data_IF_725462394279
#
_entry.id   IF_725462394279
#
_cell.length_a   1.000
_cell.length_b   1.000
_cell.length_c   1.000
_cell.angle_alpha   90.00
_cell.angle_beta   90.00
_cell.angle_gamma   90.00
#
_symmetry.space_group_name_H-M   'P 1'
#
loop_
_entity.id
_entity.type
_entity.pdbx_description
1 polymer ?
#
# COMPACT_ATOMS: atom_id res chain seq x y z
N UNK A 1 -25.46 -15.43 -10.24
CA UNK A 1 -26.57 -13.96 -11.24
C UNK A 1 -25.40 -13.26 -12.05
N UNK A 2 -25.77 -12.77 -13.17
CA UNK A 2 -25.52 -11.85 -13.85
C UNK A 2 -25.81 -11.11 -14.10
N UNK A 3 -25.45 -9.72 -14.12
CA UNK A 3 -25.57 -8.12 -14.62
C UNK A 3 -25.63 -8.09 -15.88
N UNK A 4 -26.79 -7.58 -16.93
CA UNK A 4 -27.10 -7.30 -17.86
C UNK A 4 -25.29 -6.78 -18.56
N UNK A 5 -25.07 -6.94 -19.66
CA UNK A 5 -23.80 -6.43 -20.11
C UNK A 5 -22.68 -6.69 -20.07
N UNK A 6 -23.11 -7.72 -18.26
CA UNK A 6 -21.47 -8.32 -17.99
C UNK A 6 -21.33 -9.57 -18.76
N UNK A 7 -19.78 -9.76 -18.78
CA UNK A 7 -19.73 -11.38 -18.83
C UNK A 7 -19.33 -12.38 -18.11
N UNK A 8 -19.03 -11.42 -16.61
CA UNK A 8 -19.24 -12.74 -15.27
C UNK A 8 -20.21 -12.92 -14.49
N UNK A 9 -19.90 -14.08 -13.83
CA UNK A 9 -21.22 -14.27 -12.74
C UNK A 9 -20.51 -13.95 -11.37
N UNK A 10 -21.57 -13.73 -10.61
CA UNK A 10 -21.54 -12.71 -9.06
C UNK A 10 -22.58 -13.40 -8.21
N UNK A 11 -21.54 -13.93 -7.11
CA UNK A 11 -22.56 -14.29 -6.16
C UNK A 11 -23.60 -13.00 -5.65
N UNK A 12 -24.46 -13.87 -5.51
CA UNK A 12 -25.52 -12.72 -4.87
C UNK A 12 -25.48 -11.89 -3.24
N UNK A 13 -24.89 -13.68 -2.51
CA UNK A 13 -24.44 -13.70 -1.16
C UNK A 13 -23.45 -12.93 -1.02
N UNK A 14 -23.62 -11.85 -0.78
CA UNK A 14 -22.33 -10.85 0.18
C UNK A 14 -22.10 -10.77 1.45
N UNK A 15 -23.76 -11.28 2.03
CA UNK A 15 -23.59 -11.12 3.68
C UNK A 15 -23.10 -12.41 4.44
N UNK A 16 -23.25 -13.55 4.02
CA UNK A 16 -22.45 -14.70 4.37
C UNK A 16 -22.42 -15.93 3.70
N UNK A 17 -21.50 -15.24 2.62
CA UNK A 17 -20.67 -16.09 1.84
C UNK A 17 -19.38 -16.41 2.30
N UNK A 18 -18.86 -17.07 2.93
CA UNK A 18 -17.46 -17.45 3.90
C UNK A 18 -15.93 -16.60 2.66
N UNK A 19 -16.32 -17.25 1.25
CA UNK A 19 -15.08 -16.48 0.33
C UNK A 19 -15.03 -15.45 0.36
N UNK A 20 -16.43 -14.53 -0.13
CA UNK A 20 -16.58 -13.09 -0.41
C UNK A 20 -16.53 -12.47 1.10
N UNK A 21 -16.70 -12.64 2.37
CA UNK A 21 -16.58 -12.20 3.66
C UNK A 21 -14.73 -12.13 3.98
N UNK A 22 -14.58 -13.07 3.85
CA UNK A 22 -12.95 -13.39 3.84
C UNK A 22 -12.19 -12.57 2.87
N UNK A 23 -12.86 -12.36 1.53
CA UNK A 23 -12.26 -11.00 0.53
C UNK A 23 -11.70 -9.84 0.88
N UNK A 24 -13.41 -9.59 1.54
CA UNK A 24 -13.56 -8.10 1.69
C UNK A 24 -12.40 -8.03 2.91
N UNK A 25 -12.39 -8.55 3.79
CA UNK A 25 -11.68 -8.51 5.10
C UNK A 25 -10.09 -7.98 4.87
N UNK A 26 -10.13 -9.12 3.63
CA UNK A 26 -8.15 -9.21 3.03
C UNK A 26 -7.97 -8.17 2.58
N UNK A 27 -9.39 -7.63 1.27
CA UNK A 27 -8.90 -6.26 0.83
C UNK A 27 -8.67 -5.06 2.04
N UNK A 28 -9.81 -5.13 2.64
CA UNK A 28 -9.99 -4.07 4.14
C UNK A 28 -7.88 -3.73 4.60
N UNK A 29 -7.95 -4.89 5.05
CA UNK A 29 -6.46 -5.44 5.71
C UNK A 29 -5.13 -4.61 4.97
N UNK A 30 -5.42 -4.74 3.58
CA UNK A 30 -4.74 -4.84 2.65
C UNK A 30 -3.39 -3.46 2.72
N UNK A 31 -2.07 -3.37 2.24
CA UNK A 31 -1.68 -2.40 2.21
C UNK A 31 -1.69 -0.84 1.63
N UNK A 32 -2.58 -0.94 0.97
CA UNK A 32 -3.28 0.05 -0.36
C UNK A 32 -4.48 0.71 0.75
N UNK A 33 -5.11 -0.17 1.41
CA UNK A 33 -6.28 0.24 1.94
C UNK A 33 -6.11 0.36 3.78
N UNK A 34 -6.41 -0.21 4.34
CA UNK A 34 -5.98 -0.17 6.21
C UNK A 34 -4.73 -0.21 6.87
N UNK A 35 -4.29 -0.86 5.86
CA UNK A 35 -2.81 -1.44 6.29
C UNK A 35 -2.26 -1.73 7.64
N UNK A 36 -3.13 -3.16 7.80
CA UNK A 36 -2.97 -3.46 8.69
C UNK A 36 -1.85 -4.99 8.82
N UNK A 37 -0.76 -4.53 9.52
CA UNK A 37 0.29 -5.15 9.44
C UNK A 37 0.15 -6.70 10.29
N UNK A 38 1.02 -7.48 9.83
CA UNK A 38 0.43 -8.86 10.79
C UNK A 38 -0.65 -9.89 10.67
N UNK A 39 -1.34 -9.39 9.88
CA UNK A 39 -2.78 -10.19 9.30
C UNK A 39 -2.36 -10.51 7.73
N UNK A 40 -2.37 -11.37 7.43
CA UNK A 40 -2.69 -12.20 6.26
C UNK A 40 -3.84 -13.01 5.75
N UNK A 41 -3.84 -13.58 4.58
CA UNK A 41 -5.15 -14.47 4.07
C UNK A 41 -5.46 -15.40 5.25
N UNK A 42 -4.55 -16.14 5.89
CA UNK A 42 -4.48 -17.73 6.34
C UNK A 42 -4.75 -17.03 7.58
N UNK A 43 -4.27 -15.94 8.17
CA UNK A 43 -4.50 -15.66 9.82
C UNK A 43 -6.26 -14.99 9.73
N UNK A 44 -6.72 -14.19 8.23
CA UNK A 44 -8.32 -14.04 8.66
C UNK A 44 -8.95 -15.06 8.48
N UNK A 45 -8.61 -16.08 7.90
CA UNK A 45 -9.46 -17.59 7.44
C UNK A 45 -9.17 -18.33 9.31
N UNK A 46 -8.13 -18.47 9.62
CA UNK A 46 -8.40 -18.85 11.12
C UNK A 46 -9.26 -17.90 11.80
N UNK A 47 -8.74 -16.71 12.16
CA UNK A 47 -9.99 -16.06 13.29
C UNK A 47 -11.34 -16.19 12.34
N UNK A 48 -11.70 -16.46 11.45
CA UNK A 48 -13.30 -16.38 10.65
C UNK A 48 -13.91 -17.78 10.97
N UNK A 49 -12.82 -19.05 10.88
CA UNK A 49 -13.38 -19.79 11.72
C UNK A 49 -13.55 -20.14 12.82
N UNK A 50 -12.80 -20.05 13.30
CA UNK A 50 -13.20 -19.43 14.82
C UNK A 50 -14.20 -18.25 15.67
N UNK A 51 -14.69 -18.18 14.68
CA UNK A 51 -15.47 -16.73 14.79
C UNK A 51 -15.49 -15.53 15.50
N UNK A 52 -14.39 -15.54 15.35
CA UNK A 52 -13.84 -14.31 15.92
C UNK A 52 -14.25 -12.88 14.80
N UNK A 53 -14.46 -12.91 13.82
CA UNK A 53 -14.59 -12.31 13.05
C UNK A 53 -15.64 -12.43 11.61
N UNK A 54 -16.63 -11.76 11.35
CA UNK A 54 -17.67 -11.99 10.81
C UNK A 54 -17.88 -10.65 9.16
N UNK A 55 -17.24 -9.53 9.94
CA UNK A 55 -16.91 -8.38 8.93
C UNK A 55 -15.85 -7.50 9.23
N UNK A 56 -15.58 -6.27 8.73
CA UNK A 56 -14.42 -5.88 9.11
C UNK A 56 -14.40 -4.51 10.35
N UNK A 57 -15.57 -4.57 10.35
CA UNK A 57 -15.80 -3.94 11.93
C UNK A 57 -15.22 -4.89 13.08
N UNK A 58 -15.58 -5.75 12.91
CA UNK A 58 -15.24 -6.92 14.32
C UNK A 58 -13.61 -7.05 14.28
N UNK A 59 -12.75 -6.63 13.41
CA UNK A 59 -11.40 -6.55 13.41
C UNK A 59 -11.02 -5.27 14.48
N UNK A 60 -11.63 -4.51 14.99
CA UNK A 60 -11.61 -3.40 16.19
C UNK A 60 -12.02 -3.64 17.38
N UNK A 61 -12.69 -5.00 18.09
CA UNK A 61 -13.16 -5.51 18.95
C UNK A 61 -12.50 -6.86 19.47
N UNK A 62 -11.38 -7.17 18.40
CA UNK A 62 -10.36 -8.06 18.93
C UNK A 62 -9.51 -7.77 20.02
N UNK A 63 -9.45 -8.33 21.06
CA UNK A 63 -8.55 -8.36 21.97
C UNK A 63 -6.97 -9.52 21.94
N UNK A 64 -6.06 -8.83 22.90
CA UNK A 64 -5.33 -10.06 22.94
C UNK A 64 -5.74 -11.66 23.42
N UNK A 65 -6.53 -11.93 24.19
CA UNK A 65 -7.42 -13.02 24.88
C UNK A 65 -8.04 -13.74 23.71
N UNK A 66 -8.47 -12.88 22.86
CA UNK A 66 -9.93 -13.45 21.87
C UNK A 66 -8.77 -14.20 21.03
N UNK A 67 -7.59 -13.55 20.40
CA UNK A 67 -6.62 -14.32 19.32
C UNK A 67 -5.46 -14.61 19.73
N UNK A 68 -5.02 -15.47 21.19
CA UNK A 68 -4.36 -16.11 21.82
C UNK A 68 -5.15 -17.56 22.06
N UNK A 69 -6.77 -17.56 22.50
CA UNK A 69 -7.33 -18.44 23.34
C UNK A 69 -6.64 -18.74 24.55
N UNK A 70 -5.75 -18.28 25.07
CA UNK A 70 -4.92 -19.02 26.59
C UNK A 70 -3.48 -19.09 26.30
N UNK A 71 -3.49 -19.19 24.65
CA UNK A 71 -2.20 -19.96 24.17
C UNK A 71 -1.02 -18.90 24.40
N UNK A 72 -0.27 -18.58 25.19
CA UNK A 72 0.71 -17.32 25.86
C UNK A 72 2.39 -17.45 24.49
N UNK A 73 2.40 -18.65 23.95
CA UNK A 73 3.29 -18.78 22.65
C UNK A 73 2.96 -17.32 21.59
N UNK A 74 1.51 -17.10 21.11
CA UNK A 74 1.36 -16.34 20.16
C UNK A 74 0.86 -14.98 20.93
N UNK A 75 1.52 -14.41 22.18
CA UNK A 75 0.98 -13.36 22.99
C UNK A 75 1.97 -12.21 22.27
N UNK A 76 2.74 -12.54 21.85
CA UNK A 76 3.63 -11.46 20.97
C UNK A 76 3.09 -10.96 19.39
N UNK A 77 2.57 -12.01 18.74
CA UNK A 77 2.02 -12.45 17.64
C UNK A 77 0.53 -11.38 17.39
N UNK A 78 -0.14 -11.66 18.56
CA UNK A 78 -1.63 -11.48 18.48
C UNK A 78 -1.48 -9.45 19.00
N UNK A 79 -0.48 -9.45 20.26
CA UNK A 79 -0.01 -7.73 20.20
C UNK A 79 0.34 -6.52 19.06
N UNK A 80 1.07 -7.74 18.26
CA UNK A 80 1.45 -6.79 16.64
C UNK A 80 -0.03 -6.70 16.55
N UNK A 81 -0.82 -7.69 15.86
CA UNK A 81 -2.02 -7.32 15.34
C UNK A 81 -3.35 -6.19 16.07
N UNK A 82 -3.60 -6.46 17.47
CA UNK A 82 -3.95 -5.48 18.05
C UNK A 82 -3.27 -3.50 17.87
N UNK A 83 -1.59 -3.95 17.87
CA UNK A 83 -1.02 -2.82 17.57
C UNK A 83 -1.59 -2.16 15.95
N UNK A 84 -1.27 -3.12 15.06
CA UNK A 84 -1.80 -2.60 13.97
C UNK A 84 -2.78 -2.26 13.19
N UNK A 85 -3.98 -2.55 13.86
CA UNK A 85 -5.12 -2.66 13.97
C UNK A 85 -5.63 -0.89 14.87
N UNK A 86 -4.93 -0.76 15.79
CA UNK A 86 -4.91 0.57 16.37
C UNK A 86 -4.54 1.65 15.55
N UNK A 87 -3.47 1.07 15.15
CA UNK A 87 -2.76 2.38 14.41
C UNK A 87 -3.27 2.84 12.99
N UNK A 88 -3.58 1.32 12.40
CA UNK A 88 -4.90 1.79 11.50
C UNK A 88 -5.80 2.25 11.09
N UNK A 89 -6.44 3.25 12.72
CA UNK A 89 -7.44 4.35 12.48
C UNK A 89 -6.77 5.13 12.27
N UNK A 90 -5.40 5.38 12.35
CA UNK A 90 -4.69 6.85 11.46
C UNK A 90 -4.82 6.93 10.12
N UNK A 91 -5.42 5.90 9.47
CA UNK A 91 -4.90 5.69 8.09
C UNK A 91 -6.18 7.23 7.20
N UNK A 92 -4.95 7.73 6.32
CA UNK A 92 -6.55 9.12 5.61
C UNK A 92 -7.79 7.97 5.19
N UNK A 93 -8.26 9.52 4.64
CA UNK A 93 -9.48 9.28 4.63
C UNK A 93 -10.27 8.90 3.65
N UNK A 94 -9.48 8.61 2.59
CA UNK A 94 -9.39 8.36 0.92
C UNK A 94 -8.80 7.26 1.04
N UNK A 95 -8.15 6.60 1.82
CA UNK A 95 -7.73 5.34 2.19
C UNK A 95 -8.92 4.22 3.03
N UNK A 96 -9.38 4.43 3.45
CA UNK A 96 -10.82 4.50 4.34
C UNK A 96 -11.36 4.28 3.52
N UNK A 97 -12.05 5.02 2.56
CA UNK A 97 -13.19 4.61 1.78
C UNK A 97 -12.73 3.94 0.80
N UNK A 98 -11.23 3.83 0.35
CA UNK A 98 -11.23 2.98 -0.60
C UNK A 98 -10.97 1.28 -0.03
N UNK A 99 -11.29 0.89 1.30
CA UNK A 99 -10.80 -0.03 2.49
C UNK A 99 -12.47 -0.54 1.99
N UNK A 100 -13.81 0.48 1.98
CA UNK A 100 -14.76 0.13 2.36
C UNK A 100 -15.49 -0.92 1.17
N UNK A 101 -14.15 -1.44 -0.11
CA UNK A 101 -14.70 -2.00 -0.82
C UNK A 101 -15.52 -1.77 -1.71
N UNK A 102 -15.85 -0.61 -2.06
CA UNK A 102 -17.21 0.18 -2.89
C UNK A 102 -16.82 -0.17 -4.16
N UNK A 103 -18.06 -1.25 -4.88
CA UNK A 103 -17.57 -1.48 -6.46
C UNK A 103 -17.52 -0.60 -7.71
N UNK A 104 -16.05 -0.91 -8.25
CA UNK A 104 -15.68 0.01 -8.89
C UNK A 104 -15.41 1.10 -8.32
N UNK A 105 -15.03 1.45 -7.59
CA UNK A 105 -14.33 2.69 -6.79
C UNK A 105 -12.76 1.96 -6.42
N UNK A 106 -11.84 2.60 -6.75
CA UNK A 106 -10.39 2.27 -6.73
C UNK A 106 -9.91 3.43 -5.89
N UNK A 107 -8.17 2.73 -5.62
CA UNK A 107 -7.70 4.31 -4.85
C UNK A 107 -7.79 5.38 -5.49
N UNK A 108 -8.03 5.60 -6.97
CA UNK A 108 -7.76 6.98 -7.53
C UNK A 108 -9.40 7.64 -7.22
N UNK A 109 -10.41 7.39 -7.76
CA UNK A 109 -11.20 7.27 -7.32
C UNK A 109 -11.65 7.67 -6.30
N UNK A 110 -11.51 6.44 -4.78
CA UNK A 110 -11.43 6.65 -3.84
C UNK A 110 -11.33 8.20 -3.28
N UNK A 111 -10.04 8.42 -3.71
CA UNK A 111 -9.16 9.74 -3.79
C UNK A 111 -9.99 11.30 -4.00
N UNK A 112 -10.44 11.00 -5.82
CA UNK A 112 -11.33 11.98 -6.03
C UNK A 112 -12.76 12.52 -5.26
N UNK A 113 -13.38 11.24 -4.67
CA UNK A 113 -14.41 11.58 -3.99
C UNK A 113 -14.05 12.14 -2.79
N UNK A 114 -13.23 11.21 -2.08
CA UNK A 114 -12.48 11.76 -0.64
C UNK A 114 -12.27 13.31 -0.67
N UNK A 115 -10.93 13.81 -0.92
CA UNK A 115 -10.90 14.77 -1.54
C UNK A 115 -11.88 16.12 -1.98
N UNK A 116 -12.86 15.75 -2.76
CA UNK A 116 -13.82 16.69 -3.23
C UNK A 116 -15.03 16.86 -1.60
N UNK A 117 -15.45 15.98 -1.57
CA UNK A 117 -16.67 15.90 -0.11
C UNK A 117 -15.83 16.00 1.47
N UNK A 118 -14.62 15.60 1.45
CA UNK A 118 -14.30 15.73 2.62
C UNK A 118 -14.06 15.05 3.81
N UNK A 119 -15.58 15.03 3.93
CA UNK A 119 -16.33 14.15 5.07
C UNK A 119 -17.42 13.06 4.45
N UNK A 120 -17.62 11.97 5.58
CA UNK A 120 -18.00 10.91 4.75
C UNK A 120 -19.76 11.13 4.69
N UNK A 121 -19.92 12.23 5.61
CA UNK A 121 -21.43 12.50 6.03
C UNK A 121 -21.83 13.56 4.36
N UNK A 122 -21.12 14.27 4.21
CA UNK A 122 -21.40 14.63 2.87
C UNK A 122 -21.52 13.28 1.32
N UNK A 123 -20.54 12.76 1.45
CA UNK A 123 -20.73 11.92 0.19
C UNK A 123 -22.35 10.59 0.40
N UNK A 124 -22.19 10.75 2.02
CA UNK A 124 -24.04 10.02 2.28
C UNK A 124 -25.04 10.87 1.64
N UNK A 125 -24.78 12.12 1.72
CA UNK A 125 -26.34 13.25 1.59
C UNK A 125 -25.76 13.91 0.35
N UNK A 126 -25.13 13.28 -0.27
CA UNK A 126 -25.15 14.27 -1.82
C UNK A 126 -26.09 13.70 -2.40
N UNK A 127 -26.68 14.22 -3.82
CA UNK A 127 -27.32 13.61 -4.61
C UNK A 127 -26.29 13.00 -5.86
N UNK A 128 -26.97 12.43 -6.83
CA UNK A 128 -26.02 11.31 -8.18
C UNK A 128 -25.79 12.52 -8.53
N UNK A 129 -25.97 13.61 -8.52
CA UNK A 129 -25.42 14.46 -9.98
C UNK A 129 -24.08 15.49 -9.05
N UNK A 130 -24.61 15.41 -7.98
CA UNK A 130 -22.58 16.21 -6.91
C UNK A 130 -21.65 15.10 -7.38
N UNK A 131 -22.12 13.53 -7.05
CA UNK A 131 -21.01 12.80 -7.35
C UNK A 131 -20.54 12.32 -8.80
N UNK A 132 -21.51 12.91 -9.89
CA UNK A 132 -21.06 13.00 -11.29
C UNK A 132 -20.37 14.77 -11.86
N UNK A 133 -20.35 15.13 -10.46
CA UNK A 133 -19.48 16.39 -10.82
C UNK A 133 -18.15 16.89 -10.05
N UNK A 134 -18.04 15.30 -9.82
CA UNK A 134 -16.32 15.33 -9.54
C UNK A 134 -15.63 14.33 -10.52
N UNK A 135 -14.66 15.27 -11.49
CA UNK A 135 -13.69 14.66 -12.29
C UNK A 135 -13.60 13.41 -12.00
N UNK A 136 -13.53 12.69 -12.94
CA UNK A 136 -13.19 11.14 -13.20
C UNK A 136 -14.15 10.17 -12.60
N UNK A 137 -15.34 10.90 -11.90
CA UNK A 137 -16.26 9.81 -11.30
C UNK A 137 -17.51 10.15 -12.37
N UNK A 138 -17.49 8.70 -13.23
CA UNK A 138 -18.70 7.94 -13.86
C UNK A 138 -19.92 7.88 -13.51
N UNK A 139 -20.89 7.55 -14.29
CA UNK A 139 -22.39 6.83 -13.65
C UNK A 139 -22.52 5.83 -13.08
N UNK A 140 -21.90 4.82 -13.51
CA UNK A 140 -21.33 3.82 -13.22
C UNK A 140 -21.20 3.73 -11.33
N UNK A 141 -19.86 4.55 -11.39
CA UNK A 141 -19.44 4.30 -9.95
C UNK A 141 -19.94 5.33 -9.34
N UNK A 142 -20.70 6.65 -9.45
CA UNK A 142 -22.06 7.50 -8.73
C UNK A 142 -22.72 6.55 -8.49
N UNK A 143 -23.52 5.87 -9.21
CA UNK A 143 -24.59 4.73 -8.71
C UNK A 143 -24.36 3.51 -7.19
N UNK A 144 -23.04 3.43 -7.76
CA UNK A 144 -22.34 2.34 -6.81
C UNK A 144 -22.02 2.97 -5.37
N UNK A 145 -21.73 4.11 -5.23
CA UNK A 145 -21.49 4.76 -4.27
C UNK A 145 -22.97 5.08 -3.44
N UNK A 146 -23.86 5.47 -4.13
CA UNK A 146 -25.21 5.77 -3.59
C UNK A 146 -25.55 4.35 -3.23
N UNK A 147 -25.96 3.28 -4.19
CA UNK A 147 -25.71 2.16 -3.53
C UNK A 147 -25.85 1.63 -2.15
N UNK A 148 -24.28 1.39 -1.98
CA UNK A 148 -23.79 1.45 -0.83
C UNK A 148 -23.76 1.68 0.45
N UNK A 149 -23.78 3.09 0.58
CA UNK A 149 -24.49 3.72 1.38
C UNK A 149 -26.24 3.91 1.59
N UNK A 150 -26.93 3.01 0.74
CA UNK A 150 -28.02 2.95 0.58
C UNK A 150 -28.32 1.84 1.46
N UNK A 151 -27.77 0.71 1.70
CA UNK A 151 -27.69 -0.61 2.23
C UNK A 151 -27.61 -0.40 3.85
N UNK A 152 -28.19 -1.16 4.28
CA UNK A 152 -28.70 -0.34 6.14
C UNK A 152 -27.30 -1.29 6.54
N UNK A 153 -27.04 -2.62 6.27
CA UNK A 153 -25.96 -3.62 6.50
C UNK A 153 -24.71 -2.52 6.26
N UNK A 154 -24.38 -1.64 5.50
CA UNK A 154 -22.97 -1.29 4.87
C UNK A 154 -23.22 -0.10 5.79
N UNK A 155 -23.87 0.35 6.42
CA UNK A 155 -24.04 1.65 7.33
C UNK A 155 -23.86 1.11 8.48
N UNK A 156 -23.99 0.16 9.37
CA UNK A 156 -23.63 -0.55 10.04
C UNK A 156 -22.86 -0.70 10.54
N UNK A 157 -21.96 -1.14 9.56
CA UNK A 157 -20.38 -1.80 9.55
C UNK A 157 -19.48 -0.12 9.44
N UNK A 158 -20.20 0.85 9.17
CA UNK A 158 -19.64 2.12 8.79
C UNK A 158 -19.50 2.71 9.93
N UNK A 159 -20.56 2.82 10.65
CA UNK A 159 -20.84 3.61 12.03
C UNK A 159 -20.38 2.51 13.15
N UNK A 160 -19.83 1.48 13.21
CA UNK A 160 -19.24 0.68 13.88
C UNK A 160 -17.91 1.55 13.86
N UNK A 161 -17.14 1.36 12.31
CA UNK A 161 -15.62 1.52 12.51
C UNK A 161 -15.45 2.98 12.55
N UNK A 162 -16.54 4.28 12.33
CA UNK A 162 -16.88 5.31 12.94
C UNK A 162 -16.45 5.51 14.63
N UNK A 163 -17.69 4.64 15.33
CA UNK A 163 -17.63 4.12 17.26
C UNK A 163 -16.08 4.11 17.18
N UNK A 164 -15.45 3.41 16.40
CA UNK A 164 -13.91 2.95 16.80
C UNK A 164 -13.01 4.01 16.89
N UNK A 165 -13.46 4.97 16.46
CA UNK A 165 -11.73 6.64 15.71
C UNK A 165 -11.66 6.21 14.45
N UNK A 166 -11.89 4.96 13.65
CA UNK A 166 -11.99 4.87 11.81
C UNK A 166 -11.80 6.60 11.66
N UNK A 167 -11.15 7.19 10.72
CA UNK A 167 -10.82 8.30 9.81
C UNK A 167 -11.97 8.19 8.97
N UNK A 168 -12.65 9.54 9.20
CA UNK A 168 -13.46 9.55 7.93
C UNK A 168 -13.98 10.75 7.45
N UNK A 169 -12.80 11.42 7.63
CA UNK A 169 -12.62 13.33 7.41
C UNK A 169 -11.56 13.28 6.87
N UNK A 170 -11.22 14.59 6.09
CA UNK A 170 -9.99 14.89 5.59
C UNK A 170 -9.37 15.83 6.51
N UNK A 171 -8.35 15.38 7.47
CA UNK A 171 -8.29 15.57 8.45
C UNK A 171 -7.56 17.46 7.70
N UNK A 172 -8.13 18.60 8.68
CA UNK A 172 -7.34 19.82 8.29
C UNK A 172 -6.53 19.89 9.18
N UNK A 173 -5.65 19.44 10.22
CA UNK A 173 -4.97 19.57 10.68
C UNK A 173 -3.78 18.63 9.53
N UNK A 174 -2.68 19.30 9.34
CA UNK A 174 -1.37 18.33 9.17
C UNK A 174 -1.70 17.55 9.79
N UNK A 175 -1.75 16.14 9.33
CA UNK A 175 -1.54 14.32 9.97
C UNK A 175 0.11 14.75 9.79
N UNK A 176 0.35 14.37 10.91
CA UNK A 176 1.49 14.90 11.59
C UNK A 176 2.44 13.22 10.43
N UNK A 177 2.09 12.44 10.38
CA UNK A 177 2.44 11.83 9.54
C UNK A 177 2.43 12.09 7.75
N UNK A 178 2.16 12.89 7.46
CA UNK A 178 1.48 13.45 6.21
C UNK A 178 2.46 14.93 5.53
N UNK A 179 2.40 15.87 6.89
CA UNK A 179 3.01 16.90 6.40
C UNK A 179 5.01 17.43 7.00
N UNK A 180 5.51 16.65 7.37
CA UNK A 180 6.73 16.92 7.03
C UNK A 180 7.58 15.62 6.21
N UNK A 181 7.22 14.84 5.54
CA UNK A 181 7.75 13.70 4.75
C UNK A 181 7.38 14.32 3.42
N UNK A 182 6.66 14.63 2.71
CA UNK A 182 5.85 14.09 1.28
C UNK A 182 5.55 15.71 0.97
N UNK A 183 6.46 16.86 1.27
CA UNK A 183 6.41 18.09 0.56
C UNK A 183 7.78 18.70 -0.25
N UNK A 184 8.37 16.94 -0.17
CA UNK A 184 9.93 17.11 -0.55
C UNK A 184 9.76 17.03 -2.31
N UNK A 185 8.30 17.18 -3.08
CA UNK A 185 8.86 17.77 -4.30
C UNK A 185 7.94 18.47 -4.51
N UNK A 186 7.56 19.87 -3.53
CA UNK A 186 6.37 20.52 -3.52
C UNK A 186 7.11 22.50 -4.45
N UNK A 187 6.27 22.25 -5.57
CA UNK A 187 6.46 23.20 -7.06
C UNK A 187 7.40 22.68 -7.91
N UNK A 188 7.73 21.59 -7.69
CA UNK A 188 8.87 20.17 -8.44
C UNK A 188 7.48 19.77 -9.85
N UNK A 189 8.00 19.83 -11.11
CA UNK A 189 7.21 19.69 -12.30
C UNK A 189 8.46 18.55 -12.76
N UNK A 190 7.70 17.20 -13.01
CA UNK A 190 8.53 16.25 -13.04
C UNK A 190 7.60 15.35 -14.32
N UNK A 191 8.75 14.82 -15.33
CA UNK A 191 7.70 14.03 -16.63
C UNK A 191 8.90 12.55 -15.82
N UNK A 192 7.86 11.78 -16.26
CA UNK A 192 8.30 9.76 -16.08
C UNK A 192 8.68 9.76 -17.19
N UNK A 193 9.74 8.85 -17.73
CA UNK A 193 9.71 8.38 -19.02
C UNK A 193 10.62 6.88 -18.92
N UNK A 194 10.57 5.81 -19.86
CA UNK A 194 10.59 4.83 -19.78
C UNK A 194 9.59 3.59 -19.10
N UNK A 195 10.32 2.21 -18.30
CA UNK A 195 10.01 1.26 -17.83
C UNK A 195 10.64 1.12 -16.27
N UNK A 196 10.31 0.68 -15.46
CA UNK A 196 10.56 0.79 -13.93
C UNK A 196 10.05 -0.48 -13.73
N UNK A 197 11.03 -0.91 -12.87
CA UNK A 197 10.99 -2.23 -12.18
C UNK A 197 9.81 -2.49 -10.78
N UNK A 198 9.91 -1.70 -9.83
CA UNK A 198 9.49 -1.06 -8.68
C UNK A 198 8.10 -1.17 -8.74
N UNK A 199 7.65 0.15 -9.67
CA UNK A 199 6.11 0.74 -9.52
C UNK A 199 6.09 0.45 -11.19
N UNK A 200 4.20 0.57 -11.43
CA UNK A 200 4.27 1.27 -13.11
C UNK A 200 4.22 2.87 -13.26
N UNK A 201 3.97 3.09 -14.24
CA UNK A 201 4.24 4.41 -14.37
C UNK A 201 2.94 5.00 -13.84
N UNK A 202 1.86 4.57 -13.90
CA UNK A 202 0.82 5.25 -13.18
C UNK A 202 0.79 5.70 -11.54
N UNK A 203 1.61 4.32 -10.63
CA UNK A 203 1.91 4.27 -9.35
C UNK A 203 3.12 5.43 -9.44
N UNK A 204 3.74 5.51 -10.62
CA UNK A 204 5.37 6.74 -10.20
C UNK A 204 4.40 8.05 -10.07
N UNK A 205 3.15 7.89 -10.84
CA UNK A 205 1.93 9.69 -11.13
C UNK A 205 1.87 9.89 -9.79
N UNK A 206 1.17 8.72 -9.23
CA UNK A 206 0.17 9.02 -8.17
C UNK A 206 1.60 9.49 -6.67
N UNK A 207 2.61 8.83 -6.90
CA UNK A 207 3.53 9.14 -5.68
C UNK A 207 3.98 10.16 -5.91
N UNK A 208 4.14 11.12 -7.44
CA UNK A 208 4.97 12.61 -7.45
C UNK A 208 3.93 13.58 -7.08
N UNK A 209 2.88 13.23 -7.02
CA UNK A 209 1.64 14.00 -6.66
C UNK A 209 1.01 14.19 -5.20
N UNK A 210 1.49 12.64 -4.59
CA UNK A 210 1.06 12.37 -3.43
C UNK A 210 2.57 13.18 -2.61
N UNK A 211 3.70 13.27 -3.09
CA UNK A 211 4.92 13.91 -2.79
C UNK A 211 4.61 15.51 -2.77
N UNK A 212 3.51 16.31 -3.43
CA UNK A 212 3.58 17.65 -3.32
C UNK A 212 4.12 18.19 -4.65
N UNK A 213 4.64 17.42 -5.85
CA UNK A 213 4.90 17.40 -7.12
C UNK A 213 3.63 17.28 -8.33
N UNK A 214 4.29 17.73 -9.34
CA UNK A 214 3.19 18.17 -10.33
C UNK A 214 3.76 17.08 -11.47
N UNK A 215 3.26 16.04 -11.96
CA UNK A 215 3.47 14.93 -13.11
C UNK A 215 3.15 15.77 -14.76
N UNK A 216 4.23 15.95 -15.31
CA UNK A 216 3.72 16.44 -16.69
C UNK A 216 3.99 15.89 -17.77
N UNK A 217 3.46 16.07 -18.57
CA UNK A 217 3.99 14.85 -20.47
C UNK A 217 4.93 15.22 -21.13
N UNK A 218 5.23 16.66 -21.03
CA UNK A 218 6.35 17.08 -22.02
C UNK A 218 7.94 18.07 -20.94
N UNK A 219 8.86 17.59 -21.52
CA UNK A 219 10.20 18.44 -20.70
C UNK A 219 9.67 19.98 -21.36
N UNK A 220 9.91 20.86 -20.91
CA UNK A 220 10.07 22.05 -20.74
C UNK A 220 10.95 22.72 -19.81
N UNK A 221 11.71 24.12 -19.98
CA UNK A 221 12.52 24.80 -19.13
C UNK A 221 12.17 24.95 -17.60
N UNK A 222 10.84 24.35 -17.52
CA UNK A 222 10.23 24.80 -16.28
C UNK A 222 10.26 23.14 -15.55
N UNK A 223 10.85 22.14 -15.98
CA UNK A 223 10.78 20.33 -15.90
C UNK A 223 11.67 20.78 -14.74
N UNK A 224 11.76 20.19 -13.37
CA UNK A 224 12.72 20.02 -12.32
C UNK A 224 13.55 18.81 -12.35
N UNK A 225 13.13 18.09 -12.68
CA UNK A 225 13.70 16.61 -13.39
C UNK A 225 12.76 15.77 -14.19
N UNK A 226 13.53 14.69 -14.73
CA UNK A 226 13.03 13.67 -15.32
C UNK A 226 13.24 12.35 -14.70
N UNK A 227 11.81 11.50 -14.05
CA UNK A 227 12.53 10.69 -13.83
C UNK A 227 12.45 9.23 -14.42
N UNK A 228 13.24 8.61 -15.17
CA UNK A 228 14.19 8.06 -15.68
C UNK A 228 14.30 6.18 -15.78
N UNK A 229 13.06 5.93 -16.21
CA UNK A 229 13.50 3.79 -16.01
C UNK A 229 14.11 3.82 -17.02
N UNK A 230 14.28 2.62 -17.35
CA UNK A 230 14.96 1.50 -18.47
C UNK A 230 14.01 1.90 -19.67
N UNK A 231 14.84 2.01 -20.89
CA UNK A 231 14.34 2.13 -22.21
C UNK A 231 13.87 3.33 -22.22
N UNK A 232 14.25 4.65 -21.95
CA UNK A 232 13.93 5.90 -21.90
C UNK A 232 13.77 6.44 -23.01
N UNK A 233 13.01 6.79 -23.85
CA UNK A 233 13.22 7.46 -25.37
C UNK A 233 13.88 8.28 -25.77
N UNK A 234 15.46 7.95 -26.82
CA UNK A 234 16.15 8.73 -26.99
C UNK A 234 15.71 10.64 -27.07
N UNK A 235 14.31 10.75 -27.61
CA UNK A 235 14.18 12.23 -28.08
C UNK A 235 13.67 13.16 -27.04
N UNK A 236 13.22 12.01 -25.59
CA UNK A 236 13.40 12.58 -24.28
C UNK A 236 14.64 13.16 -23.55
N UNK A 237 15.30 12.01 -23.85
CA UNK A 237 16.80 12.05 -23.09
C UNK A 237 17.72 13.28 -23.83
N UNK A 238 17.41 13.48 -25.13
CA UNK A 238 18.32 14.46 -26.16
C UNK A 238 17.51 15.66 -25.42
N UNK A 239 16.39 16.31 -25.33
CA UNK A 239 15.78 17.47 -24.83
C UNK A 239 16.04 17.71 -23.32
N UNK A 240 16.27 16.95 -22.54
CA UNK A 240 16.49 16.79 -21.19
C UNK A 240 18.20 17.16 -21.33
N UNK A 241 18.81 16.79 -21.77
CA UNK A 241 20.27 17.28 -22.56
C UNK A 241 20.63 18.56 -22.70
N UNK A 242 19.69 18.88 -23.61
CA UNK A 242 19.49 20.27 -23.79
C UNK A 242 19.25 21.91 -23.66
N UNK A 243 18.18 20.98 -22.65
CA UNK A 243 17.38 21.79 -21.27
C UNK A 243 18.17 21.88 -20.25
N UNK A 244 19.26 20.84 -20.06
CA UNK A 244 19.78 21.39 -18.43
C UNK A 244 18.96 20.07 -17.36
N UNK A 245 18.28 20.04 -18.20
CA UNK A 245 17.80 18.92 -16.71
C UNK A 245 17.71 17.77 -16.49
N UNK A 246 17.97 17.50 -15.14
CA UNK A 246 18.43 16.72 -14.67
C UNK A 246 17.52 15.12 -15.21
N UNK A 247 18.71 13.97 -15.01
CA UNK A 247 17.83 12.57 -14.78
C UNK A 247 17.47 12.17 -13.65
N UNK A 248 16.60 11.65 -12.98
CA UNK A 248 16.78 11.02 -11.59
C UNK A 248 16.37 9.55 -12.04
N UNK A 249 16.85 8.53 -11.52
CA UNK A 249 16.99 6.76 -11.60
C UNK A 249 16.08 6.74 -10.77
N UNK A 250 15.26 5.37 -11.14
CA UNK A 250 14.29 5.12 -10.21
C UNK A 250 14.73 4.83 -8.82
N UNK A 251 15.88 4.60 -8.23
CA UNK A 251 16.38 4.08 -6.95
C UNK A 251 16.70 5.26 -6.55
N UNK A 252 17.34 6.59 -6.99
CA UNK A 252 17.34 7.83 -6.81
C UNK A 252 16.16 8.74 -6.20
N UNK A 253 14.58 8.46 -6.89
CA UNK A 253 13.64 8.55 -6.67
C UNK A 253 12.79 8.11 -5.69
N UNK A 254 13.11 6.56 -5.70
CA UNK A 254 12.38 6.01 -4.39
C UNK A 254 13.28 6.57 -3.09
N UNK A 255 14.64 6.44 -2.53
CA UNK A 255 15.76 7.20 -2.19
C UNK A 255 15.42 8.91 -1.37
N UNK A 256 14.94 9.20 -2.59
CA UNK A 256 14.59 10.97 -2.24
C UNK A 256 13.35 10.59 -1.37
N UNK A 257 12.03 10.14 -1.84
CA UNK A 257 10.61 10.05 -1.39
C UNK A 257 11.18 9.33 -0.31
N UNK A 258 11.71 8.57 -0.05
CA UNK A 258 11.96 7.00 1.01
C UNK A 258 13.00 7.75 2.38
N UNK A 259 13.87 8.15 1.92
CA UNK A 259 14.35 9.08 3.57
C UNK A 259 13.39 10.16 3.96
N UNK A 260 12.78 10.57 3.14
CA UNK A 260 11.36 11.89 3.72
C UNK A 260 10.58 10.67 4.04
N UNK A 261 10.49 9.86 3.91
CA UNK A 261 9.05 8.73 4.58
C UNK A 261 9.73 8.12 5.96
N UNK A 262 10.69 8.33 6.04
CA UNK A 262 11.60 7.45 7.43
C UNK A 262 11.61 5.98 7.49
N UNK A 263 11.50 5.12 5.55
CA UNK A 263 11.55 3.70 5.82
C UNK A 263 13.09 3.57 5.89
N UNK A 264 13.88 3.78 6.67
CA UNK A 264 15.20 3.49 6.81
C UNK A 264 15.41 1.60 6.60
N UNK A 265 16.05 1.87 5.57
CA UNK A 265 16.62 0.34 4.96
C UNK A 265 17.64 -0.14 5.89
N UNK A 266 17.56 -1.08 6.22
CA UNK A 266 18.77 -2.18 6.69
C UNK A 266 19.39 -2.30 5.97
N UNK A 267 20.55 -1.35 5.51
CA UNK A 267 21.57 -2.01 4.93
C UNK A 267 22.82 -2.48 6.07
N UNK A 268 23.59 -3.62 5.55
CA UNK A 268 24.42 -4.26 6.22
C UNK A 268 25.52 -2.99 6.25
N UNK A 269 26.09 -2.72 7.34
CA UNK A 269 27.34 -1.91 7.47
C UNK A 269 28.41 -2.75 6.88
N UNK A 270 28.89 -2.60 5.69
CA UNK A 270 30.62 -2.84 5.63
C UNK A 270 31.11 -1.76 5.91
N UNK A 271 32.02 -2.38 6.83
CA UNK A 271 33.45 -1.64 7.38
C UNK A 271 33.88 -0.88 6.12
N UNK A 272 34.70 0.19 6.67
CA UNK A 272 35.85 0.75 5.60
C UNK A 272 37.23 0.07 5.78
N UNK A 273 38.42 -0.43 5.05
CA UNK A 273 39.11 -1.36 4.57
C UNK A 273 39.99 -0.46 5.07
N UNK A 274 40.91 -0.92 6.39
CA UNK A 274 41.76 -0.66 7.08
C UNK A 274 43.16 -0.71 6.35
N UNK A 275 44.16 0.28 6.72
CA UNK A 275 45.42 0.33 6.06
C UNK A 275 45.90 -1.09 6.42
N UNK A 276 47.16 -0.99 5.95
CA UNK A 276 48.22 -2.07 6.13
C UNK A 276 49.06 -1.67 7.05
N UNK A 277 49.71 -2.98 7.57
CA UNK A 277 50.99 -2.61 8.00
C UNK A 277 51.75 -3.92 7.48
N UNK A 278 53.03 -4.32 7.16
CA UNK A 278 54.29 -5.75 6.89
C UNK A 278 54.45 -5.98 8.20
N UNK A 279 54.66 -7.01 8.68
CA UNK A 279 55.76 -7.79 9.01
C UNK A 279 56.07 -9.21 9.18
N UNK A 280 57.36 -10.05 8.32
CA UNK A 280 57.29 -11.63 8.11
C UNK A 280 57.73 -11.96 9.30
N UNK A 281 57.51 -13.16 9.15
CA UNK A 281 58.25 -14.47 8.97
C UNK A 281 58.14 -16.11 9.19
N UNK A 282 58.02 -16.76 8.22
CA UNK A 282 58.57 -18.16 8.32
C UNK A 282 58.21 -19.15 9.50
N UNK A 283 57.90 -20.15 8.57
CA UNK A 283 57.72 -21.35 8.73
C UNK A 283 57.26 -22.36 8.48
N UNK A 284 57.75 -23.42 7.58
CA UNK A 284 57.54 -24.46 7.52
C UNK A 284 56.45 -25.18 7.52
N UNK A 285 55.79 -26.19 6.20
CA UNK A 285 55.16 -27.37 6.25
C UNK A 285 55.58 -28.59 6.23
N UNK A 286 55.39 -30.04 6.63
CA UNK A 286 54.89 -30.52 5.30
C UNK A 286 53.84 -31.69 5.78
N UNK A 287 53.23 -31.98 4.67
CA UNK A 287 52.73 -32.78 4.14
C UNK A 287 52.08 -34.23 5.30
N UNK A 288 50.48 -34.30 4.78
CA UNK A 288 50.02 -35.76 4.12
C UNK A 288 48.58 -35.82 3.77
N UNK A 289 48.34 -36.13 2.83
CA UNK A 289 46.91 -37.23 2.56
C UNK A 289 47.16 -38.56 2.57
N UNK A 290 47.00 -39.80 2.83
CA UNK A 290 45.49 -40.05 1.79
C UNK A 290 45.05 -40.89 2.58
N UNK A 291 43.67 -40.98 1.64
CA UNK A 291 42.55 -42.28 1.64
C UNK A 291 40.86 -41.98 1.95
N UNK A 292 40.29 -42.32 0.71
CA UNK A 292 39.28 -42.59 0.36
C UNK A 292 38.97 -44.52 0.74
N UNK A 293 37.95 -45.05 1.02
CA UNK A 293 37.21 -46.14 0.00
C UNK A 293 35.65 -45.60 0.21
N UNK A 294 34.99 -45.84 -0.91
CA UNK A 294 34.08 -46.24 -1.58
C UNK A 294 33.10 -47.91 -0.84
N UNK A 295 31.60 -47.14 -0.89
CA UNK A 295 30.76 -48.07 -1.21
C UNK A 295 30.51 -49.56 -0.56
N UNK A 296 29.50 -50.02 -0.08
CA UNK A 296 28.46 -50.68 -0.14
C UNK A 296 27.02 -50.95 0.09
N UNK A 297 26.22 -50.85 -1.33
CA UNK A 297 24.65 -51.30 -1.51
C UNK A 297 24.09 -52.50 -0.38
N UNK A 298 23.24 -52.77 -0.25
CA UNK A 298 22.25 -54.03 -0.29
C UNK A 298 21.27 -53.39 0.88
N UNK A 299 20.03 -53.79 -0.10
CA UNK A 299 18.45 -53.98 0.60
C UNK A 299 18.49 -54.32 1.63
N UNK A 300 17.35 -54.16 2.34
CA UNK A 300 16.11 -54.89 2.51
C UNK A 300 14.91 -53.68 2.76
#
# INVERSE_FOLDING_TARGET
MRYEGEAAHYCPNDATCPPQIKGKIEHFISRDAMNIDSLGPETVADYFERGLIHNVADLYELTVADITGGNTSRERSAQRVVQGIEASKQVPFERTLYALGIRFVGKVTARLIARHFRRLDKIIDCTLDDLLAVDGVGGVVAASVKHYFSEPKNMEIVNRLRSYGVQFEVSDKPSAAVNGQYAVLAGQSIVISGTFEHHSREEYKALIEDCGGKNVSSISAKTSFVLAGENMGPSKQEKALQLGIPLMTESEFLSLIGDAAGIASSTPVTSPPGESEEEASNHQSPASNPEVPQQLDLFD
#
